data_IF_879687411221
#
_entry.id   IF_879687411221
#
_cell.length_a   1.000
_cell.length_b   1.000
_cell.length_c   1.000
_cell.angle_alpha   90.00
_cell.angle_beta   90.00
_cell.angle_gamma   90.00
#
_symmetry.space_group_name_H-M   'P 1'
#
loop_
_entity.id
_entity.type
_entity.pdbx_description
1 polymer ?
#
# COMPACT_ATOMS: atom_id res chain seq x y z
N UNK A 1 -1.22 -4.47 24.73
CA UNK A 1 -1.70 -6.26 24.04
C UNK A 1 -0.88 -7.56 24.37
N UNK A 2 0.51 -7.34 24.36
CA UNK A 2 0.90 -8.15 25.39
C UNK A 2 1.25 -8.17 26.92
N UNK A 3 0.99 -6.94 27.26
CA UNK A 3 0.92 -6.98 29.01
C UNK A 3 -0.20 -7.54 29.67
N UNK A 4 -0.76 -7.07 28.88
CA UNK A 4 -2.21 -7.97 28.85
C UNK A 4 -2.33 -9.74 29.01
N UNK A 5 -1.96 -10.03 28.04
CA UNK A 5 -1.75 -11.58 28.07
C UNK A 5 -0.67 -11.91 29.12
N UNK A 6 0.20 -11.43 29.04
CA UNK A 6 1.01 -11.81 30.43
C UNK A 6 0.73 -11.71 31.79
N UNK A 7 -0.31 -10.49 31.95
CA UNK A 7 -1.03 -10.58 33.12
C UNK A 7 -2.02 -10.85 33.41
N UNK A 8 -3.13 -11.15 32.46
CA UNK A 8 -4.25 -11.29 32.34
C UNK A 8 -4.50 -12.79 31.88
N UNK A 9 -3.51 -13.33 31.27
CA UNK A 9 -3.88 -14.71 30.30
C UNK A 9 -5.25 -14.20 29.26
N UNK A 10 -4.97 -12.79 28.79
CA UNK A 10 -6.12 -12.52 27.82
C UNK A 10 -5.73 -13.38 26.48
N UNK A 11 -6.10 -13.45 25.96
CA UNK A 11 -6.22 -14.38 24.26
C UNK A 11 -5.98 -13.02 23.34
N UNK A 12 -4.98 -12.99 23.16
CA UNK A 12 -4.36 -11.90 21.90
C UNK A 12 -3.15 -12.20 21.31
N UNK A 13 -3.62 -11.69 19.61
CA UNK A 13 -2.72 -11.91 18.89
C UNK A 13 -2.29 -10.26 18.37
N UNK A 14 -1.09 -10.69 17.81
CA UNK A 14 -0.35 -9.42 17.44
C UNK A 14 0.49 -9.35 15.74
N UNK A 15 0.10 -8.52 15.00
CA UNK A 15 0.64 -8.43 13.18
C UNK A 15 1.39 -7.34 13.31
N UNK A 16 2.29 -7.49 12.48
CA UNK A 16 3.00 -7.02 12.00
C UNK A 16 3.40 -6.45 10.73
N UNK A 17 2.65 -5.82 9.78
CA UNK A 17 2.75 -5.91 8.67
C UNK A 17 3.67 -5.06 7.85
N UNK A 18 4.05 -4.79 6.76
CA UNK A 18 4.69 -4.51 5.80
C UNK A 18 3.73 -3.51 4.99
N UNK A 19 4.29 -2.24 4.09
CA UNK A 19 3.29 -1.10 3.43
C UNK A 19 2.12 -2.14 2.74
N UNK A 20 1.12 -1.98 2.89
CA UNK A 20 -0.11 -2.53 2.32
C UNK A 20 0.15 -1.68 0.69
N UNK A 21 -0.84 -2.35 -0.27
CA UNK A 21 -1.18 -2.06 -1.37
C UNK A 21 -2.25 -2.60 -1.94
N UNK A 22 -3.42 -1.66 -2.80
CA UNK A 22 -4.10 -2.78 -3.50
C UNK A 22 -5.32 -1.51 -3.57
N UNK A 23 -6.13 -2.80 -3.62
CA UNK A 23 -8.38 -1.82 -4.10
C UNK A 23 -8.43 -0.79 -2.46
N UNK A 24 -9.13 -0.18 -2.84
CA UNK A 24 -9.60 0.48 -1.52
C UNK A 24 -8.63 1.41 -1.04
N UNK A 25 -7.40 1.48 -1.22
CA UNK A 25 -6.87 2.55 -0.51
C UNK A 25 -6.59 4.01 -0.57
N UNK A 26 -7.31 4.66 0.63
CA UNK A 26 -7.00 5.96 0.23
C UNK A 26 -5.86 7.02 -1.02
N UNK A 27 -6.66 7.98 -1.53
CA UNK A 27 -5.66 8.45 -1.80
C UNK A 27 -4.89 9.50 -1.52
N UNK A 28 -4.45 9.43 -0.38
CA UNK A 28 -2.97 9.72 0.39
C UNK A 28 -1.80 9.35 0.55
N UNK A 29 -2.16 7.92 -0.03
CA UNK A 29 -0.39 7.06 0.36
C UNK A 29 -0.26 6.72 -1.17
N UNK A 30 1.06 6.61 -1.23
CA UNK A 30 2.17 6.75 -2.48
C UNK A 30 1.38 6.38 -3.55
N UNK A 31 1.15 5.08 -3.45
CA UNK A 31 0.27 4.48 -4.97
C UNK A 31 -0.61 5.13 -5.57
N UNK A 32 -1.98 5.29 -4.40
CA UNK A 32 -2.93 5.64 -5.19
C UNK A 32 -2.97 7.70 -5.43
N UNK A 33 -2.36 8.32 -4.62
CA UNK A 33 -1.70 9.23 -4.87
C UNK A 33 -0.87 9.25 -6.33
N UNK A 34 -0.35 8.44 -6.86
CA UNK A 34 0.17 8.78 -7.44
C UNK A 34 -0.34 8.28 -9.07
N UNK A 35 -1.28 6.95 -8.82
CA UNK A 35 -2.05 6.76 -10.08
C UNK A 35 -3.20 8.01 -10.22
N UNK A 36 -4.04 8.19 -8.95
CA UNK A 36 -4.49 9.67 -9.33
C UNK A 36 -3.91 10.92 -10.35
N UNK A 37 -2.98 11.32 -9.52
CA UNK A 37 -2.28 12.34 -10.30
C UNK A 37 -2.04 12.20 -11.49
N UNK A 38 -1.12 11.00 -11.77
CA UNK A 38 -0.94 10.53 -13.66
C UNK A 38 -2.11 10.71 -14.22
N UNK A 39 -3.09 9.84 -13.67
CA UNK A 39 -4.31 9.88 -14.53
C UNK A 39 -5.52 11.43 -15.26
N UNK A 40 -4.60 12.15 -14.43
CA UNK A 40 -5.00 13.78 -14.23
C UNK A 40 -3.44 14.53 -14.92
N UNK A 41 -2.73 13.68 -15.13
CA UNK A 41 -1.18 14.77 -16.03
C UNK A 41 -0.64 15.67 -15.05
N UNK A 42 -1.08 15.19 -13.42
CA UNK A 42 -0.28 16.57 -12.28
C UNK A 42 0.88 15.65 -12.02
N UNK A 43 1.43 16.72 -11.21
CA UNK A 43 2.83 16.35 -11.31
C UNK A 43 2.65 14.72 -9.90
N UNK A 44 3.82 14.17 -9.98
CA UNK A 44 4.34 12.99 -8.62
C UNK A 44 4.96 13.63 -8.01
N UNK A 45 5.29 13.54 -6.65
CA UNK A 45 5.74 14.38 -5.67
C UNK A 45 6.24 13.38 -4.93
N UNK A 46 8.12 13.02 -5.13
CA UNK A 46 8.71 12.16 -4.64
C UNK A 46 9.40 12.84 -4.01
N UNK A 47 9.36 12.26 -2.34
CA UNK A 47 10.26 12.81 -1.40
C UNK A 47 11.60 12.83 -1.62
N UNK A 48 12.65 13.56 -0.73
CA UNK A 48 13.72 13.93 -0.89
C UNK A 48 14.47 13.25 -2.37
N UNK A 49 15.29 12.01 -2.36
CA UNK A 49 16.00 12.03 -3.39
C UNK A 49 15.04 10.49 -4.31
N UNK A 50 13.84 10.31 -3.26
CA UNK A 50 12.95 8.92 -3.42
C UNK A 50 13.81 7.32 -3.49
N UNK A 51 14.88 7.47 -2.53
CA UNK A 51 15.58 6.15 -2.10
C UNK A 51 14.56 5.24 -1.43
N UNK A 52 14.09 6.05 -0.41
CA UNK A 52 13.18 5.74 0.61
C UNK A 52 13.02 3.54 0.64
N UNK A 53 13.19 2.97 1.00
CA UNK A 53 13.13 1.18 0.46
C UNK A 53 11.78 1.08 1.42
N UNK A 54 10.90 0.59 1.10
CA UNK A 54 9.45 -0.13 1.57
C UNK A 54 9.21 -1.53 1.00
N UNK A 55 9.23 -2.27 2.33
CA UNK A 55 8.61 -3.70 1.66
C UNK A 55 7.00 -3.67 1.34
N UNK A 56 6.63 -4.08 0.00
CA UNK A 56 5.19 -4.18 -0.48
C UNK A 56 4.07 -5.29 0.25
N UNK A 57 3.28 -5.36 0.43
CA UNK A 57 2.46 -6.25 0.67
C UNK A 57 1.05 -6.20 -0.02
N UNK A 58 0.29 -7.03 -1.23
CA UNK A 58 -0.91 -6.86 -1.52
C UNK A 58 -1.89 -6.75 -0.59
N UNK A 59 -3.08 -5.80 -0.61
CA UNK A 59 -4.19 -6.09 0.55
C UNK A 59 -4.52 -7.48 0.69
N UNK A 60 -4.83 -8.29 0.03
CA UNK A 60 -5.85 -9.85 -0.35
C UNK A 60 -4.72 -10.38 0.89
N UNK A 61 -3.36 -10.34 0.18
CA UNK A 61 -2.55 -11.26 0.76
C UNK A 61 -2.55 -11.03 2.36
N UNK A 62 -2.41 -9.89 2.44
CA UNK A 62 -2.22 -9.61 4.34
C UNK A 62 -3.66 -10.13 5.12
N UNK A 63 -4.77 -9.65 3.87
CA UNK A 63 -6.17 -10.52 4.63
C UNK A 63 -5.97 -11.79 4.63
N UNK A 64 -5.83 -12.42 3.29
CA UNK A 64 -5.22 -14.07 3.99
C UNK A 64 -4.40 -14.26 4.77
N UNK A 65 -3.07 -13.81 5.40
CA UNK A 65 -2.78 -13.31 6.42
C UNK A 65 -3.46 -13.38 7.85
N UNK A 66 -4.10 -12.43 8.17
CA UNK A 66 -5.00 -11.87 9.17
C UNK A 66 -5.63 -13.36 9.39
N UNK A 67 -6.84 -13.69 8.13
CA UNK A 67 -7.56 -14.71 8.61
C UNK A 67 -6.97 -15.64 9.23
N UNK A 68 -5.95 -16.50 8.54
CA UNK A 68 -4.95 -17.83 9.08
C UNK A 68 -4.52 -17.41 10.18
N UNK A 69 -3.95 -16.17 10.88
CA UNK A 69 -3.19 -16.18 12.05
C UNK A 69 -4.60 -16.25 12.94
N UNK A 70 -5.51 -15.33 12.70
CA UNK A 70 -6.96 -15.25 13.74
C UNK A 70 -7.66 -16.74 13.95
N UNK A 71 -7.52 -18.17 12.92
CA UNK A 71 -8.28 -19.21 12.64
C UNK A 71 -7.20 -20.47 13.68
N UNK A 72 -5.73 -19.68 13.29
CA UNK A 72 -4.72 -20.87 13.95
C UNK A 72 -3.54 -20.87 14.75
N UNK A 73 -3.65 -19.44 14.58
CA UNK A 73 -2.36 -19.06 15.81
C UNK A 73 -2.36 -19.41 16.99
N UNK A 74 -1.30 -19.67 17.82
CA UNK A 74 -1.03 -19.93 19.49
C UNK A 74 -1.41 -18.47 19.69
N UNK A 75 -1.60 -18.13 21.11
CA UNK A 75 -2.73 -17.14 21.90
C UNK A 75 -1.10 -16.52 22.37
N UNK A 76 -1.01 -15.13 22.44
CA UNK A 76 0.38 -14.32 22.88
C UNK A 76 1.38 -14.18 21.54
N UNK A 77 1.15 -14.90 20.59
CA UNK A 77 2.16 -14.71 19.30
C UNK A 77 1.82 -13.76 18.96
N UNK A 78 3.46 -13.62 18.10
CA UNK A 78 3.10 -12.45 17.13
C UNK A 78 3.82 -12.56 15.75
N UNK A 79 3.32 -11.74 15.06
CA UNK A 79 3.71 -12.43 13.59
C UNK A 79 3.70 -11.38 12.61
N UNK A 80 5.12 -11.02 12.20
CA UNK A 80 5.43 -10.27 10.79
C UNK A 80 5.26 -10.81 9.80
N UNK A 81 4.15 -9.98 8.83
CA UNK A 81 3.71 -10.31 7.74
C UNK A 81 4.23 -9.30 6.91
N UNK A 82 5.04 -9.80 5.78
CA UNK A 82 5.41 -8.91 4.67
C UNK A 82 5.72 -9.40 3.10
N UNK A 83 5.75 -8.92 2.39
CA UNK A 83 6.00 -9.23 1.25
C UNK A 83 7.11 -9.65 0.52
N UNK A 84 7.90 -9.78 1.27
CA UNK A 84 9.48 -9.82 0.38
C UNK A 84 9.76 -9.16 -0.81
N UNK A 85 8.99 -7.83 -1.03
CA UNK A 85 8.99 -6.97 -2.03
C UNK A 85 9.58 -5.47 -1.87
N UNK A 86 11.39 -5.71 -1.68
CA UNK A 86 11.91 -4.42 -0.99
C UNK A 86 11.94 -3.63 -2.41
N UNK A 87 11.54 -2.13 -2.32
CA UNK A 87 11.47 -1.54 -3.67
C UNK A 87 11.53 -0.07 -3.07
N UNK A 88 12.46 0.85 -3.62
CA UNK A 88 12.92 2.71 -3.63
C UNK A 88 11.26 3.04 -4.59
N UNK A 89 10.91 3.83 -3.40
CA UNK A 89 10.06 4.99 -4.08
C UNK A 89 9.82 5.15 -5.37
N UNK A 90 11.32 5.65 -5.78
CA UNK A 90 11.49 6.23 -6.90
C UNK A 90 11.22 4.90 -8.34
N UNK A 91 11.91 3.75 -7.98
CA UNK A 91 11.26 2.86 -8.73
C UNK A 91 10.22 2.20 -8.73
N UNK A 92 9.44 2.48 -7.53
CA UNK A 92 7.77 2.00 -7.56
C UNK A 92 7.36 2.85 -8.32
N UNK A 93 7.52 4.36 -8.31
CA UNK A 93 6.97 5.81 -9.08
C UNK A 93 6.86 5.16 -10.73
N UNK A 94 8.31 4.58 -10.75
CA UNK A 94 8.82 5.05 -12.37
C UNK A 94 8.46 3.35 -12.98
N UNK A 95 8.27 2.12 -11.99
CA UNK A 95 6.97 1.40 -12.69
C UNK A 95 5.64 1.59 -13.44
N UNK A 96 4.71 2.22 -12.14
CA UNK A 96 3.70 2.44 -11.76
C UNK A 96 3.63 3.30 -13.33
N UNK A 97 4.15 4.19 -13.86
CA UNK A 97 4.01 5.26 -15.07
C UNK A 97 4.27 4.17 -16.40
N UNK A 98 5.20 3.49 -16.03
CA UNK A 98 5.41 2.47 -17.72
C UNK A 98 4.26 1.78 -17.15
N UNK A 99 3.61 1.16 -16.15
CA UNK A 99 1.85 0.47 -16.30
C UNK A 99 1.39 1.33 -17.15
N UNK A 100 0.83 2.41 -16.56
CA UNK A 100 -0.21 3.55 -16.88
C UNK A 100 -0.13 3.62 -18.39
N UNK A 101 1.33 4.01 -18.78
CA UNK A 101 1.51 4.10 -20.28
C UNK A 101 1.08 3.11 -21.38
N UNK A 102 1.71 1.88 -20.90
CA UNK A 102 1.22 0.61 -21.49
C UNK A 102 0.09 0.31 -22.10
N UNK A 103 -0.72 0.75 -20.52
CA UNK A 103 -2.50 0.73 -20.44
C UNK A 103 -3.42 1.90 -21.45
N UNK A 104 -2.74 2.50 -21.21
CA UNK A 104 -3.51 4.25 -21.27
C UNK A 104 -2.97 4.76 -22.59
N UNK A 105 -1.64 4.56 -22.92
CA UNK A 105 -0.92 5.38 -24.37
C UNK A 105 0.03 6.64 -23.22
N UNK A 106 0.38 7.11 -24.13
CA UNK A 106 1.12 8.70 -23.51
C UNK A 106 -0.08 9.65 -22.77
N UNK A 107 0.73 10.78 -22.18
CA UNK A 107 -0.46 11.64 -22.12
C UNK A 107 -0.73 12.48 -23.38
N UNK A 108 -1.57 13.12 -23.11
CA UNK A 108 -2.32 13.98 -24.70
C UNK A 108 -1.31 15.21 -25.50
N UNK A 109 -0.36 15.50 -24.88
CA UNK A 109 0.65 16.20 -25.14
C UNK A 109 2.25 15.61 -25.44
N UNK A 110 1.79 14.29 -25.41
CA UNK A 110 3.05 12.91 -26.14
C UNK A 110 3.95 12.57 -25.22
N UNK A 111 4.05 13.21 -23.54
CA UNK A 111 4.96 12.73 -22.81
C UNK A 111 4.41 11.64 -22.06
N UNK A 112 5.72 10.89 -21.55
CA UNK A 112 5.81 9.74 -21.07
C UNK A 112 4.80 10.18 -19.57
N UNK A 113 4.12 9.21 -18.56
CA UNK A 113 3.98 9.82 -17.19
C UNK A 113 5.45 9.88 -16.53
N UNK A 114 6.24 9.35 -16.63
CA UNK A 114 7.65 9.19 -15.68
C UNK A 114 8.18 10.85 -15.90
N UNK A 115 7.77 11.86 -17.14
CA UNK A 115 8.17 13.19 -17.24
C UNK A 115 7.21 14.05 -16.07
N UNK A 116 6.24 13.45 -15.39
CA UNK A 116 5.25 14.08 -14.18
C UNK A 116 6.09 13.88 -12.94
N UNK A 117 7.64 13.50 -12.91
CA UNK A 117 8.20 13.27 -11.38
C UNK A 117 9.08 14.51 -11.16
N UNK A 118 8.05 14.63 -9.63
CA UNK A 118 8.87 15.81 -9.31
C UNK A 118 9.28 15.31 -8.02
N UNK A 119 10.81 15.71 -7.68
CA UNK A 119 11.09 15.68 -6.35
C UNK A 119 10.80 16.78 -5.74
N UNK A 120 10.23 16.12 -4.08
CA UNK A 120 10.32 17.83 -2.94
C UNK A 120 11.30 17.09 -1.60
N UNK A 121 10.60 18.36 -1.01
CA UNK A 121 11.79 18.66 -0.01
C UNK A 121 11.53 17.37 1.63
N UNK A 122 12.11 16.83 1.52
CA UNK A 122 11.73 15.29 2.46
C UNK A 122 11.02 15.82 3.87
N UNK A 123 10.42 14.47 4.15
CA UNK A 123 9.45 14.27 5.56
C UNK A 123 10.99 14.61 6.58
N UNK A 124 10.67 15.16 7.52
CA UNK A 124 11.41 15.06 8.51
C UNK A 124 11.09 13.77 10.16
N UNK A 125 12.53 13.05 9.84
CA UNK A 125 12.12 11.69 10.56
C UNK A 125 11.47 10.39 9.48
N UNK A 126 12.09 11.02 8.27
CA UNK A 126 11.83 9.76 7.55
C UNK A 126 12.30 8.40 7.64
N UNK A 127 11.77 7.64 7.72
CA UNK A 127 13.04 6.39 8.20
C UNK A 127 13.33 5.50 6.75
N UNK A 128 14.52 5.14 6.13
CA UNK A 128 15.06 5.37 5.17
C UNK A 128 14.87 3.48 4.73
N UNK A 129 14.70 2.84 4.96
CA UNK A 129 14.04 1.66 4.66
C UNK A 129 12.96 0.54 5.78
N UNK A 130 12.37 -0.43 5.12
CA UNK A 130 11.67 -1.07 6.22
C UNK A 130 11.58 -2.26 5.36
N UNK A 131 11.94 -3.76 5.96
CA UNK A 131 11.65 -4.78 5.63
C UNK A 131 11.63 -5.86 6.45
N UNK A 132 10.33 -6.53 6.24
CA UNK A 132 10.09 -7.69 6.61
C UNK A 132 10.36 -9.11 6.62
N UNK A 133 11.16 -9.50 7.78
CA UNK A 133 11.13 -10.73 8.10
C UNK A 133 10.14 -11.85 8.35
N UNK A 134 9.42 -12.52 7.21
CA UNK A 134 8.34 -13.34 7.92
C UNK A 134 8.17 -14.91 7.50
N UNK A 135 9.71 -15.16 7.80
CA UNK A 135 9.59 -16.77 8.10
C UNK A 135 9.18 -17.09 8.90
N UNK A 136 8.69 -16.64 10.26
CA UNK A 136 7.35 -16.83 11.54
C UNK A 136 6.36 -17.24 11.53
N UNK A 137 5.62 -16.70 10.11
CA UNK A 137 4.54 -16.91 9.86
C UNK A 137 4.31 -18.06 9.10
N UNK A 138 5.42 -18.28 8.36
CA UNK A 138 5.93 -19.10 7.31
C UNK A 138 6.02 -20.24 7.73
N UNK A 139 7.14 -20.89 8.58
CA UNK A 139 7.45 -21.69 9.40
C UNK A 139 5.83 -22.41 10.19
N UNK A 140 5.42 -21.04 10.95
CA UNK A 140 4.42 -21.89 12.11
C UNK A 140 2.98 -22.01 11.03
N UNK A 141 2.41 -21.46 10.63
CA UNK A 141 1.30 -21.58 10.04
C UNK A 141 1.30 -21.62 8.52
N UNK A 142 2.55 -21.77 7.99
CA UNK A 142 2.43 -22.20 6.17
C UNK A 142 2.00 -21.01 4.91
N UNK A 143 1.74 -19.70 5.86
CA UNK A 143 1.52 -18.99 4.76
C UNK A 143 2.53 -18.11 4.15
N UNK A 144 2.53 -17.42 2.73
CA UNK A 144 3.38 -16.82 1.90
C UNK A 144 2.36 -15.93 1.41
N UNK A 145 3.21 -14.91 0.68
CA UNK A 145 1.91 -13.86 -0.37
C UNK A 145 2.00 -14.94 -1.57
N UNK A 146 1.11 -14.72 -2.93
CA UNK A 146 0.60 -15.16 -3.22
C UNK A 146 0.85 -14.08 -4.86
N UNK A 147 0.74 -13.08 -4.32
CA UNK A 147 0.78 -11.67 -5.28
C UNK A 147 2.39 -11.36 -5.65
N UNK A 148 3.68 -11.26 -7.01
CA UNK A 148 4.51 -10.58 -6.79
C UNK A 148 4.06 -9.45 -7.22
N UNK A 149 5.08 -8.20 -6.63
CA UNK A 149 4.88 -6.78 -6.85
C UNK A 149 4.31 -5.99 -8.36
N UNK A 150 4.65 -6.83 -9.36
CA UNK A 150 4.60 -6.52 -10.97
C UNK A 150 2.68 -7.19 -10.95
N UNK A 151 2.42 -8.03 -10.35
CA UNK A 151 1.32 -8.37 -10.82
C UNK A 151 0.17 -7.70 -10.12
N UNK A 152 0.40 -7.17 -8.76
CA UNK A 152 -0.40 -6.70 -7.56
C UNK A 152 -0.48 -5.59 -8.27
N UNK A 153 0.67 -4.59 -8.67
CA UNK A 153 0.43 -3.31 -9.38
C UNK A 153 -0.65 -3.06 -10.30
N UNK A 154 -0.31 -4.28 -11.19
CA UNK A 154 -1.60 -4.56 -12.16
C UNK A 154 -2.96 -4.74 -11.99
N UNK A 155 -2.77 -5.41 -11.20
CA UNK A 155 -4.56 -5.42 -10.72
C UNK A 155 -4.74 -4.57 -9.68
N UNK A 156 -4.02 -3.67 -9.57
CA UNK A 156 -4.33 -2.07 -8.11
C UNK A 156 -4.47 -1.39 -9.55
N UNK A 157 -3.65 -0.82 -10.27
CA UNK A 157 -3.91 0.02 -11.45
C UNK A 157 -5.26 -0.03 -12.34
N UNK A 158 -5.50 -1.61 -12.54
CA UNK A 158 -6.66 -1.81 -13.25
C UNK A 158 -7.88 -1.47 -12.27
N UNK A 159 -8.00 -1.84 -11.23
CA UNK A 159 -8.81 -1.60 -10.14
C UNK A 159 -9.11 0.13 -10.23
N UNK A 160 -8.17 1.28 -10.14
CA UNK A 160 -8.62 2.35 -10.38
C UNK A 160 -8.66 2.91 -11.44
N UNK A 161 -8.37 2.20 -12.76
CA UNK A 161 -9.21 2.88 -13.59
C UNK A 161 -10.66 1.80 -13.69
N UNK A 162 -10.94 1.13 -13.12
CA UNK A 162 -12.55 0.48 -13.41
C UNK A 162 -13.10 1.17 -12.31
N UNK A 163 -12.74 1.66 -11.49
CA UNK A 163 -13.14 2.49 -10.01
C UNK A 163 -13.17 3.93 -10.24
N UNK A 164 -13.11 4.54 -10.71
CA UNK A 164 -13.09 6.43 -10.90
C UNK A 164 -14.06 6.93 -10.22
N UNK A 165 -15.67 6.15 -10.04
CA UNK A 165 -16.50 6.75 -9.50
C UNK A 165 -16.19 6.87 -8.14
N UNK A 166 -16.12 6.22 -7.29
CA UNK A 166 -14.94 5.60 -5.91
C UNK A 166 -14.12 6.51 -5.76
N UNK A 167 -12.75 6.48 -6.63
CA UNK A 167 -11.74 7.50 -6.33
C UNK A 167 -12.17 9.25 -6.21
N UNK A 168 -13.06 9.58 -7.06
CA UNK A 168 -13.72 10.74 -7.28
C UNK A 168 -14.55 11.33 -5.88
N UNK A 169 -15.23 10.55 -5.28
CA UNK A 169 -16.14 10.49 -4.11
C UNK A 169 -15.15 10.83 -2.57
N UNK A 170 -14.23 9.78 -2.73
CA UNK A 170 -13.02 9.81 -1.83
C UNK A 170 -12.25 11.23 -1.59
N UNK A 171 -12.15 11.81 -3.00
CA UNK A 171 -11.39 13.29 -2.61
C UNK A 171 -11.81 14.11 -2.69
N UNK A 172 -12.92 13.89 -3.42
CA UNK A 172 -14.22 15.91 -3.27
C UNK A 172 -14.18 15.62 -1.59
N UNK A 173 -14.20 15.10 -0.82
CA UNK A 173 -14.88 15.72 0.48
C UNK A 173 -16.14 15.43 1.00
N UNK A 174 -16.66 14.73 0.07
CA UNK A 174 -18.26 14.24 0.75
C UNK A 174 -18.22 13.43 1.49
N UNK A 175 -17.38 12.23 2.06
CA UNK A 175 -17.61 11.59 3.27
C UNK A 175 -17.37 12.61 4.32
N UNK A 176 -16.64 13.92 4.76
CA UNK A 176 -16.73 14.54 5.27
C UNK A 176 -18.03 15.54 5.45
N UNK A 177 -18.46 15.86 4.61
CA UNK A 177 -19.72 16.62 4.51
C UNK A 177 -21.00 15.10 5.28
N UNK A 178 -20.72 14.12 4.57
CA UNK A 178 -22.19 12.46 5.34
C UNK A 178 -21.66 13.04 6.45
N UNK A 179 -20.97 12.91 7.28
CA UNK A 179 -20.62 12.07 8.49
C UNK A 179 -20.89 13.70 9.38
N UNK A 180 -20.79 14.73 8.83
CA UNK A 180 -21.23 15.81 9.39
C UNK A 180 -22.80 16.11 9.32
N UNK A 181 -23.46 15.60 8.55
CA UNK A 181 -24.75 15.78 8.46
C UNK A 181 -25.63 14.21 9.11
N UNK A 182 -24.92 12.95 9.32
CA UNK A 182 -25.57 12.15 10.58
C UNK A 182 -24.72 12.29 11.58
N UNK A 183 -23.85 12.69 11.69
CA UNK A 183 -23.27 12.63 13.09
C UNK A 183 -23.05 13.77 13.72
N UNK A 184 -22.62 14.72 12.74
CA UNK A 184 -22.45 16.07 13.55
C UNK A 184 -23.77 17.30 13.81
#
# INVERSE_FOLDING_TARGET
>A
VRAYHHTYKLDTLITNCSNNYGPLQFPEKLIPLMISNALEGLDLPVYGDGKNVRDWLYVEDHCRALELVMNQAQSGVTYNIGGRNELENIELVKLLCKSLDRRLGLLPDGRARIELIKFVGDRKGHDLRYAIDADKVRKDLGWEPQTDLAQGMEMTIDWYLDNQEWLNQVRDGSYQKYYQEMYG
#
